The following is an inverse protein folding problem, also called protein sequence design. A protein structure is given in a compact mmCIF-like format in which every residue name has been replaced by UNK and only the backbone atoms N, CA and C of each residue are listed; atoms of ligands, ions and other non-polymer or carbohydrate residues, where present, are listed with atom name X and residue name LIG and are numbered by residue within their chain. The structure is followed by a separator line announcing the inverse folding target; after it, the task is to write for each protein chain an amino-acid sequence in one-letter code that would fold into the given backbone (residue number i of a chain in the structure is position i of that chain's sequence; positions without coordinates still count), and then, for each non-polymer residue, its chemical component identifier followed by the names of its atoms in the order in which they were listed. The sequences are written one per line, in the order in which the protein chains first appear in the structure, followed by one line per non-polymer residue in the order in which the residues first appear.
data_IF_637034057828
#
_entry.id   IF_637034057828
#
_cell.length_a   1.000
_cell.length_b   1.000
_cell.length_c   1.000
_cell.angle_alpha   90.00
_cell.angle_beta   90.00
_cell.angle_gamma   90.00
#
_symmetry.space_group_name_H-M   'P 1'
#
loop_
_entity.id
_entity.type
_entity.pdbx_description
1 polymer ?
#
# COMPACT_ATOMS: atom_id res chain seq x y z
N UNK A 1 4.76 -18.42 8.27
CA UNK A 1 3.55 -17.76 7.74
C UNK A 1 3.05 -17.76 6.20
N UNK A 2 2.73 -19.24 5.60
CA UNK A 2 2.52 -19.32 4.35
C UNK A 2 1.93 -17.40 3.47
N UNK A 3 2.41 -17.28 2.22
CA UNK A 3 2.30 -16.24 1.85
C UNK A 3 0.40 -16.12 0.96
N UNK A 4 0.09 -14.90 1.43
CA UNK A 4 -2.08 -14.40 1.07
C UNK A 4 -2.02 -15.20 0.06
N UNK A 5 -3.18 -16.17 -0.14
CA UNK A 5 -3.64 -16.41 -1.59
C UNK A 5 -4.03 -15.54 -2.15
N UNK A 6 -4.78 -13.91 -1.54
CA UNK A 6 -5.03 -13.07 -2.42
C UNK A 6 -5.25 -11.73 -1.30
N UNK A 7 -5.65 -10.65 -1.69
CA UNK A 7 -6.41 -9.49 -0.97
C UNK A 7 -7.02 -8.89 -1.52
N UNK A 8 -8.51 -9.05 -0.65
CA UNK A 8 -9.48 -8.68 -1.27
C UNK A 8 -9.96 -7.10 -0.66
N UNK A 9 -10.01 -6.16 -1.51
CA UNK A 9 -10.68 -4.90 -1.19
C UNK A 9 -11.98 -4.16 -1.29
N UNK A 10 -12.18 -3.39 -0.12
CA UNK A 10 -13.51 -2.84 -0.83
C UNK A 10 -14.02 -2.17 -1.55
N UNK A 11 -14.45 -1.84 -2.68
CA UNK A 11 -14.94 -0.85 -3.69
C UNK A 11 -14.30 1.05 -2.65
N UNK A 12 -14.62 1.34 -1.79
CA UNK A 12 -14.43 2.21 -1.28
C UNK A 12 -13.17 2.53 -0.56
N UNK A 13 -12.45 1.68 -0.43
CA UNK A 13 -11.06 1.18 0.14
C UNK A 13 -10.41 1.75 -1.16
N UNK A 14 -10.27 1.04 -2.42
CA UNK A 14 -10.15 1.08 -3.94
C UNK A 14 -10.00 2.63 -3.88
N UNK A 15 -11.24 3.82 -3.99
CA UNK A 15 -11.80 4.77 -4.29
C UNK A 15 -10.63 5.71 -3.41
N UNK A 16 -10.92 5.37 -1.95
CA UNK A 16 -10.13 6.53 -0.75
C UNK A 16 -8.48 6.47 -1.58
N UNK A 17 -7.45 4.81 -1.72
CA UNK A 17 -6.82 4.44 -2.38
C UNK A 17 -6.28 5.98 -3.46
N UNK A 18 -7.14 5.84 -4.63
CA UNK A 18 -7.00 6.69 -5.64
C UNK A 18 -6.80 8.05 -5.77
N UNK A 19 -8.16 8.55 -4.75
CA UNK A 19 -8.48 9.83 -4.70
C UNK A 19 -6.65 10.37 -3.65
N UNK A 20 -6.50 9.52 -2.65
CA UNK A 20 -5.17 9.95 -2.28
C UNK A 20 -3.58 9.81 -3.28
N UNK A 21 -3.84 9.14 -3.77
CA UNK A 21 -2.57 9.15 -5.16
C UNK A 21 -2.59 9.84 -5.66
N UNK A 22 -3.62 10.27 -6.50
CA UNK A 22 -4.14 11.61 -7.46
C UNK A 22 -3.78 12.75 -6.81
N UNK A 23 -4.31 12.95 -5.65
CA UNK A 23 -3.79 14.12 -4.46
C UNK A 23 -2.35 14.68 -4.52
N UNK A 24 -1.60 13.33 -4.17
CA UNK A 24 -0.04 13.49 -3.76
C UNK A 24 0.47 13.37 -5.34
N UNK A 25 0.30 12.97 -6.22
CA UNK A 25 0.55 13.49 -7.83
C UNK A 25 1.97 14.89 -8.08
N UNK A 26 2.60 14.99 -8.74
CA UNK A 26 3.82 14.17 -8.76
C UNK A 26 4.18 13.53 -7.58
N UNK A 27 4.56 13.38 -6.27
CA UNK A 27 4.68 13.03 -5.86
C UNK A 27 4.01 11.43 -5.24
N UNK A 28 5.05 10.39 -4.53
CA UNK A 28 4.59 9.03 -3.88
C UNK A 28 3.76 9.36 -3.11
N UNK A 29 2.46 9.38 -2.99
CA UNK A 29 1.92 8.62 -1.79
C UNK A 29 2.13 7.18 -1.07
N UNK A 30 1.57 7.23 0.43
CA UNK A 30 2.28 6.32 0.93
C UNK A 30 1.03 5.63 2.19
N UNK A 31 0.65 4.89 2.59
CA UNK A 31 -0.29 4.25 3.66
C UNK A 31 -0.24 3.19 3.73
N UNK A 32 -1.04 2.29 5.11
CA UNK A 32 -1.47 1.09 5.33
C UNK A 32 -3.12 1.02 5.44
N UNK A 33 -3.43 -0.13 4.92
CA UNK A 33 -4.27 -0.99 4.84
C UNK A 33 -4.64 -2.05 6.38
N UNK A 34 -5.83 -1.80 6.95
CA UNK A 34 -5.74 -2.72 8.24
C UNK A 34 -7.25 -3.72 7.58
N UNK A 35 -7.32 -5.04 8.05
CA UNK A 35 -8.01 -5.80 7.34
C UNK A 35 -8.17 -7.24 8.61
N UNK A 36 -9.22 -8.02 7.65
CA UNK A 36 -9.08 -9.50 8.71
C UNK A 36 -9.69 -10.01 7.33
N UNK A 37 -8.87 -11.49 8.09
CA UNK A 37 -9.22 -12.85 6.73
C UNK A 37 -8.98 -12.59 5.20
N UNK A 38 -7.31 -11.36 5.31
CA UNK A 38 -7.21 -10.86 3.78
C UNK A 38 -8.49 -10.34 3.29
N UNK A 39 -9.18 -9.58 3.86
CA UNK A 39 -10.01 -8.80 3.16
C UNK A 39 -9.72 -7.22 3.72
N UNK A 40 -10.05 -6.18 3.37
CA UNK A 40 -9.41 -4.94 3.63
C UNK A 40 -10.89 -4.31 4.83
N UNK A 41 -10.66 -4.09 6.19
CA UNK A 41 -11.20 -3.17 6.70
C UNK A 41 -11.76 -1.93 6.66
N UNK A 42 -10.32 -0.90 6.45
CA UNK A 42 -9.91 0.33 6.91
C UNK A 42 -8.34 0.75 6.14
N UNK A 43 -8.69 1.97 5.70
CA UNK A 43 -7.34 2.39 4.43
C UNK A 43 -7.19 4.09 5.60
N UNK A 44 -5.86 4.04 5.84
CA UNK A 44 -4.95 5.04 6.76
C UNK A 44 -3.83 5.47 5.56
N UNK A 45 -4.07 6.78 4.72
CA UNK A 45 -3.30 7.99 4.15
C UNK A 45 -2.33 8.09 5.21
N UNK A 46 -0.85 8.12 4.92
CA UNK A 46 -0.01 8.58 5.76
C UNK A 46 0.86 9.70 5.16
N UNK A 47 1.09 10.76 5.36
CA UNK A 47 2.01 11.97 4.68
C UNK A 47 3.47 11.56 4.46
N UNK A 48 3.50 11.31 3.20
CA UNK A 48 4.88 11.22 2.69
C UNK A 48 5.87 12.19 3.46
N UNK A 49 6.89 12.06 4.10
CA UNK A 49 7.59 13.25 4.54
C UNK A 49 9.13 13.05 3.67
N UNK A 50 9.48 12.22 2.75
CA UNK A 50 10.20 12.30 1.73
C UNK A 50 10.87 13.64 1.07
N UNK A 51 9.40 14.03 0.78
CA UNK A 51 9.52 15.24 -0.38
C UNK A 51 10.07 14.99 -1.64
N UNK A 52 10.36 13.85 -2.37
CA UNK A 52 10.94 13.02 -3.43
C UNK A 52 9.97 12.62 -3.99
N UNK A 53 9.86 12.15 -5.42
CA UNK A 53 8.66 11.48 -6.11
C UNK A 53 9.16 10.28 -6.54
N UNK A 54 10.44 9.98 -5.93
CA UNK A 54 11.21 8.45 -6.65
C UNK A 54 10.65 7.52 -4.89
N UNK A 55 10.90 7.56 -3.79
CA UNK A 55 10.46 7.05 -2.67
C UNK A 55 9.43 7.82 -1.44
N UNK A 56 8.66 7.07 -0.28
CA UNK A 56 8.32 7.34 0.27
C UNK A 56 8.95 7.31 1.59
N UNK A 57 8.66 8.08 3.10
CA UNK A 57 8.98 7.72 3.90
C UNK A 57 7.96 7.99 4.60
N UNK A 58 7.35 7.36 5.64
CA UNK A 58 5.79 7.50 6.05
C UNK A 58 5.72 8.48 7.35
N UNK A 59 4.99 9.04 7.89
CA UNK A 59 5.59 10.20 8.86
C UNK A 59 5.04 9.54 9.98
N UNK A 60 6.55 9.23 10.79
CA UNK A 60 6.32 8.40 12.03
C UNK A 60 5.39 8.24 13.35
N UNK A 61 4.72 9.82 13.17
CA UNK A 61 3.25 9.75 14.46
C UNK A 61 2.43 9.33 13.73
N UNK A 62 2.22 9.91 12.06
CA UNK A 62 0.52 9.03 11.70
C UNK A 62 0.87 7.70 11.81
N UNK A 63 1.79 7.36 10.91
CA UNK A 63 2.23 6.03 11.29
C UNK A 63 1.59 4.98 12.76
N UNK A 64 2.56 5.83 13.52
CA UNK A 64 2.02 5.04 14.96
C UNK A 64 0.64 5.52 15.42
N UNK A 65 -0.02 6.21 15.26
CA UNK A 65 -1.47 6.13 15.45
C UNK A 65 -2.19 5.53 15.02
N UNK A 66 -2.20 5.22 13.57
CA UNK A 66 -2.58 4.22 12.76
C UNK A 66 -2.45 2.76 13.63
N UNK A 67 -1.22 2.51 13.45
CA UNK A 67 -0.89 0.98 13.97
C UNK A 67 -1.75 0.55 15.71
N UNK A 68 -1.82 2.19 16.57
CA UNK A 68 -2.82 1.93 17.59
C UNK A 68 -4.45 1.98 17.38
N UNK A 69 -4.89 2.54 16.50
CA UNK A 69 -5.97 2.03 15.72
C UNK A 69 -6.15 0.69 15.47
N UNK A 70 -5.20 -0.13 14.69
CA UNK A 70 -5.59 -1.14 14.56
C UNK A 70 -5.60 -2.44 15.43
N UNK A 71 -4.58 -2.02 16.36
CA UNK A 71 -4.55 -2.47 18.01
C UNK A 71 -5.77 -3.04 18.76
N UNK A 72 -6.47 -1.47 18.54
CA UNK A 72 -7.75 -0.74 19.55
C UNK A 72 -8.71 -2.14 18.93
N UNK A 73 -8.53 -2.08 17.41
CA UNK A 73 -9.74 -2.64 16.99
C UNK A 73 -9.64 -4.23 16.77
N UNK A 74 -8.63 -4.20 17.30
CA UNK A 74 -8.06 -6.14 16.67
C UNK A 74 -7.71 -6.69 15.09
N UNK A 75 -7.48 -5.51 14.50
CA UNK A 75 -7.09 -5.95 13.09
C UNK A 75 -5.70 -5.61 12.81
N UNK A 76 -5.72 -6.94 11.69
CA UNK A 76 -4.45 -6.98 10.85
C UNK A 76 -4.11 -6.25 10.25
N UNK A 77 -3.06 -5.34 9.97
CA UNK A 77 -2.17 -5.05 9.08
C UNK A 77 -1.75 -6.20 7.27
N UNK A 78 -2.82 -5.55 6.48
CA UNK A 78 -3.22 -6.65 5.43
C UNK A 78 -2.22 -6.24 4.43
N UNK A 79 -2.33 -4.62 4.04
CA UNK A 79 -1.25 -3.95 3.05
C UNK A 79 -0.47 -2.77 3.82
N UNK A 80 0.61 -2.78 2.93
CA UNK A 80 1.33 -1.51 3.05
C UNK A 80 0.84 -0.95 1.64
N UNK A 81 0.89 0.25 1.27
CA UNK A 81 0.34 1.01 -0.16
C UNK A 81 1.19 2.05 -0.64
N UNK A 82 1.74 2.65 -1.67
CA UNK A 82 2.25 3.81 -1.95
C UNK A 82 2.18 3.63 -3.72
N UNK A 83 2.23 4.71 -4.03
CA UNK A 83 2.44 5.05 -5.65
C UNK A 83 3.85 5.46 -6.29
N UNK A 84 3.80 4.77 -7.45
CA UNK A 84 4.51 5.42 -8.90
C UNK A 84 4.18 6.07 -9.46
N UNK A 85 4.83 7.92 -9.24
CA UNK A 85 3.88 8.48 -10.38
C UNK A 85 5.02 8.45 -11.57
N UNK A 86 5.93 7.75 -11.73
CA UNK A 86 6.47 6.96 -12.83
C UNK A 86 5.98 5.95 -13.65
N UNK A 87 4.79 5.59 -13.57
CA UNK A 87 3.68 5.05 -14.10
C UNK A 87 3.85 3.14 -14.24
N UNK A 88 4.99 3.05 -13.13
CA UNK A 88 5.20 1.57 -13.39
C UNK A 88 4.84 0.56 -11.71
N UNK A 89 3.30 -0.38 -12.09
CA UNK A 89 2.72 -0.67 -10.88
C UNK A 89 3.63 -2.00 -10.43
N UNK A 90 5.46 -1.48 -10.65
CA UNK A 90 6.13 -3.11 -10.27
C UNK A 90 7.36 -2.65 -9.28
N UNK A 91 7.29 -2.96 -7.74
CA UNK A 91 8.38 -3.03 -6.84
C UNK A 91 9.66 -2.49 -8.14
N UNK A 92 10.52 -1.42 -7.39
CA UNK A 92 11.92 -0.67 -7.33
C UNK A 92 12.82 -1.66 -6.81
N UNK A 93 13.90 -1.53 -6.88
CA UNK A 93 14.73 -2.05 -6.41
C UNK A 93 15.44 -1.37 -4.51
N UNK A 94 14.52 -0.58 -4.67
CA UNK A 94 14.64 0.14 -3.05
C UNK A 94 13.31 -0.62 -2.48
N UNK A 95 12.24 -0.58 -3.23
CA UNK A 95 10.50 -0.96 -2.26
C UNK A 95 11.45 -2.68 -1.90
N UNK A 96 12.36 -3.13 -2.98
CA UNK A 96 12.64 -4.91 -2.13
C UNK A 96 13.70 -4.49 -0.92
N UNK A 97 14.23 -3.78 -1.01
CA UNK A 97 15.37 -3.50 0.29
C UNK A 97 14.52 -2.81 1.38
N UNK A 98 13.91 -1.79 1.30
CA UNK A 98 12.84 -1.07 2.52
C UNK A 98 12.13 -2.00 2.75
N UNK A 99 11.61 -2.95 2.29
CA UNK A 99 10.21 -4.03 2.38
C UNK A 99 10.91 -4.38 3.74
N UNK A 100 10.06 -3.78 5.03
CA UNK A 100 9.97 -4.40 6.76
C UNK A 100 9.38 -5.52 7.10
N UNK A 101 8.05 -5.32 6.45
CA UNK A 101 6.62 -6.09 6.65
C UNK A 101 6.45 -7.01 5.64
N UNK A 102 5.83 -8.16 6.82
CA UNK A 102 5.46 -9.42 5.62
C UNK A 102 3.89 -9.45 5.07
N UNK A 103 3.67 -8.36 4.60
CA UNK A 103 1.90 -8.19 3.90
C UNK A 103 2.67 -7.79 2.62
N UNK A 104 1.25 -8.13 2.25
CA UNK A 104 0.77 -7.25 0.63
C UNK A 104 1.29 -5.60 0.55
N UNK A 105 2.48 -5.10 -0.69
CA UNK A 105 2.89 -4.28 -1.01
C UNK A 105 2.02 -4.12 -2.00
N UNK A 106 0.81 -2.90 -1.65
CA UNK A 106 -0.08 -2.67 -3.15
C UNK A 106 0.46 -1.62 -3.83
N UNK A 107 0.94 -1.62 -5.17
CA UNK A 107 1.93 -0.55 -6.12
C UNK A 107 0.81 0.39 -6.74
N UNK A 108 0.53 1.44 -6.45
CA UNK A 108 -0.13 2.07 -7.36
C UNK A 108 0.53 3.13 -8.73
N UNK A 109 -0.15 2.96 -9.50
CA UNK A 109 0.83 3.82 -11.21
C UNK A 109 -0.39 4.71 -11.92
N UNK A 110 -0.45 5.56 -12.49
CA UNK A 110 -0.86 6.39 -13.47
C UNK A 110 -1.03 6.06 -14.73
N UNK A 111 -2.31 5.45 -15.36
CA UNK A 111 -2.20 5.19 -16.39
C UNK A 111 -2.97 5.76 -17.30
N UNK A 112 -2.82 6.54 -18.51
CA UNK A 112 -3.78 7.58 -18.82
C UNK A 112 -4.04 8.67 -17.57
N UNK A 113 -5.45 8.35 -17.80
CA UNK A 113 -6.15 9.49 -16.50
C UNK A 113 -6.65 8.24 -15.85
N UNK A 114 -6.17 7.71 -15.34
CA UNK A 114 -6.76 6.29 -14.76
C UNK A 114 -5.45 6.08 -13.64
N UNK A 115 -5.53 5.03 -12.63
CA UNK A 115 -5.03 4.72 -11.56
C UNK A 115 -4.88 2.67 -11.68
N UNK A 116 -3.69 2.19 -11.85
CA UNK A 116 -3.99 0.74 -12.17
C UNK A 116 -2.84 0.30 -10.59
N UNK A 117 -3.40 -0.85 -9.83
CA UNK A 117 -2.80 -1.31 -8.51
C UNK A 117 -2.51 -2.88 -9.03
N UNK A 118 -1.13 -2.97 -8.75
CA UNK A 118 -0.56 -4.31 -8.53
C UNK A 118 -0.30 -4.84 -6.77
N UNK A 119 -0.32 -6.24 -6.47
CA UNK A 119 0.19 -6.66 -4.89
C UNK A 119 1.31 -7.46 -5.26
N UNK A 120 2.30 -7.25 -4.27
CA UNK A 120 2.96 -8.36 -4.24
C UNK A 120 3.72 -8.64 -2.76
N UNK A 121 4.21 -9.60 -2.36
CA UNK A 121 5.16 -10.10 -1.64
C UNK A 121 6.37 -9.81 -1.56
N UNK A 122 6.69 -8.81 -0.71
CA UNK A 122 8.67 -8.45 -1.17
C UNK A 122 9.16 -9.23 -0.31
N UNK A 123 9.20 -9.90 0.83
CA UNK A 123 9.45 -10.92 1.35
C UNK A 123 10.92 -12.30 1.19
N UNK A 124 12.10 -12.28 0.75
CA UNK A 124 12.84 -13.11 0.10
C UNK A 124 13.39 -12.76 -1.05
N UNK A 125 13.73 -11.58 -1.05
CA UNK A 125 14.75 -11.33 -2.21
C UNK A 125 14.26 -10.97 -3.77
N UNK A 126 12.81 -11.86 -4.24
CA UNK A 126 12.21 -11.28 -5.26
C UNK A 126 10.89 -10.77 -5.33
N UNK A 127 10.13 -10.09 -5.56
CA UNK A 127 8.93 -9.65 -5.88
C UNK A 127 7.47 -10.92 -6.19
N UNK A 128 6.76 -11.52 -5.93
CA UNK A 128 6.03 -12.38 -5.50
C UNK A 128 4.69 -11.70 -5.67
N UNK A 129 3.81 -11.93 -7.02
CA UNK A 129 2.40 -11.47 -7.52
C UNK A 129 1.58 -11.98 -6.10
N UNK A 130 0.87 -11.22 -5.59
CA UNK A 130 -0.67 -11.72 -5.65
C UNK A 130 -1.91 -10.75 -5.54
N UNK A 131 -2.91 -12.00 -6.15
CA UNK A 131 -3.93 -11.42 -6.56
C UNK A 131 -4.60 -10.67 -5.95
N UNK A 132 -4.88 -9.34 -6.48
CA UNK A 132 -5.64 -8.21 -5.71
C UNK A 132 -7.01 -8.34 -6.46
N UNK A 133 -8.12 -8.26 -5.51
CA UNK A 133 -9.72 -8.18 -6.38
C UNK A 133 -10.06 -6.94 -5.31
N UNK A 134 -11.46 -6.84 -6.03
CA UNK A 134 -12.39 -5.95 -5.42
C UNK A 134 -13.89 -5.80 -5.52
N UNK A 135 -14.63 -6.13 -4.53
CA UNK A 135 -16.24 -6.13 -4.17
C UNK A 135 -16.82 -5.11 -3.64
#
# INVERSE_FOLDING_TARGET
MSAPRGLLLAREHVRQMIDHVARAYPLEACGLVAGQDGRSTRVYPIPNVAARPDRYRMDPQAQWQAFRDLEAQGWDLVAIYHSHPGGKPYPSPRDLAEATYPVVYLIWAPVGNTWVVRGYMLHQGRPQPVPVRWQ
#
